data_IF_911427450843
#
_entry.id   IF_911427450843
#
_cell.length_a   1.000
_cell.length_b   1.000
_cell.length_c   1.000
_cell.angle_alpha   90.00
_cell.angle_beta   90.00
_cell.angle_gamma   90.00
#
_symmetry.space_group_name_H-M   'P 1'
#
loop_
_entity.id
_entity.type
_entity.pdbx_description
1 polymer ?
#
# COMPACT_ATOMS: atom_id res chain seq x y z
N UNK A 1 14.49 -14.91 -3.86
CA UNK A 1 12.78 -14.54 -4.23
C UNK A 1 12.52 -13.79 -2.94
N UNK A 2 12.18 -14.04 -1.32
CA UNK A 2 12.23 -13.29 -0.08
C UNK A 2 12.79 -12.44 -0.13
N UNK A 3 14.60 -12.64 -0.23
CA UNK A 3 15.59 -11.84 -0.09
C UNK A 3 15.32 -10.63 -0.90
N UNK A 4 15.04 -10.45 -2.48
CA UNK A 4 14.50 -9.55 -3.09
C UNK A 4 12.81 -9.11 -2.57
N UNK A 5 12.15 -9.69 -2.25
CA UNK A 5 10.60 -9.21 -2.17
C UNK A 5 10.96 -7.73 -0.06
N UNK A 6 12.07 -8.67 0.49
CA UNK A 6 11.95 -8.03 1.54
C UNK A 6 13.03 -6.60 0.98
N UNK A 7 13.73 -6.79 -0.01
CA UNK A 7 14.31 -5.21 -0.17
C UNK A 7 13.50 -4.47 -0.86
N UNK A 8 12.71 -5.12 -1.59
CA UNK A 8 11.72 -4.44 -2.95
C UNK A 8 10.23 -3.52 -1.30
N UNK A 9 10.30 -4.01 -0.18
CA UNK A 9 9.83 -3.80 0.42
C UNK A 9 9.86 -2.83 1.52
N UNK A 10 11.75 -2.80 1.73
CA UNK A 10 12.17 -2.03 2.42
C UNK A 10 12.43 -0.81 1.85
N UNK A 11 12.46 -0.46 0.79
CA UNK A 11 12.91 0.14 -0.53
C UNK A 11 11.47 1.38 -0.43
N UNK A 12 9.96 0.40 0.27
CA UNK A 12 9.01 0.93 -0.12
C UNK A 12 8.74 0.90 -2.01
N UNK A 13 9.28 -0.12 -2.73
CA UNK A 13 8.96 -0.06 -4.33
C UNK A 13 7.72 0.04 -4.39
N UNK A 14 6.40 -0.45 -3.66
CA UNK A 14 4.94 0.13 -3.82
C UNK A 14 4.95 1.45 -3.67
N UNK A 15 5.38 2.45 -3.53
CA UNK A 15 5.01 3.92 -3.73
C UNK A 15 5.23 3.72 -5.09
N UNK A 16 5.84 3.47 -6.03
CA UNK A 16 6.14 3.64 -7.80
C UNK A 16 4.62 3.64 -8.33
N UNK A 17 4.17 4.23 -8.83
CA UNK A 17 2.65 4.43 -9.35
C UNK A 17 2.67 3.97 -10.69
N UNK A 18 3.69 3.82 -11.50
CA UNK A 18 3.70 3.36 -12.74
C UNK A 18 4.06 1.67 -12.60
N UNK A 19 4.65 1.17 -11.26
CA UNK A 19 5.35 -0.84 -11.32
C UNK A 19 4.08 -1.48 -12.01
N UNK A 20 4.33 -2.31 -12.59
CA UNK A 20 3.46 -3.16 -13.19
C UNK A 20 4.16 -4.30 -12.77
N UNK A 21 3.03 -6.12 -12.64
CA UNK A 21 3.55 -6.92 -12.69
C UNK A 21 4.16 -7.55 -13.27
N UNK A 22 4.91 -7.53 -14.25
CA UNK A 22 5.95 -7.52 -15.20
C UNK A 22 7.30 -7.07 -14.48
N UNK A 23 7.21 -5.63 -14.30
CA UNK A 23 8.39 -4.97 -13.84
C UNK A 23 8.58 -5.47 -12.08
N UNK A 24 7.39 -5.75 -10.99
CA UNK A 24 8.05 -6.21 -9.60
C UNK A 24 8.51 -8.19 -10.64
N UNK A 25 7.68 -8.62 -11.04
CA UNK A 25 8.40 -9.57 -11.55
C UNK A 25 9.80 -9.77 -11.83
N UNK A 26 10.38 -9.22 -12.69
CA UNK A 26 11.65 -8.94 -13.62
C UNK A 26 12.31 -8.30 -12.14
N UNK A 27 11.61 -7.58 -10.85
CA UNK A 27 13.19 -7.23 -9.99
C UNK A 27 13.21 -8.38 -8.95
N UNK A 28 12.06 -9.30 -9.30
CA UNK A 28 12.27 -10.70 -7.73
C UNK A 28 12.68 -11.96 -8.74
N UNK A 29 13.14 -11.74 -9.77
CA UNK A 29 13.78 -12.08 -10.55
C UNK A 29 13.36 -13.91 -11.19
N UNK A 30 11.77 -13.60 -11.14
CA UNK A 30 10.69 -14.41 -11.71
C UNK A 30 9.95 -14.13 -12.68
N UNK A 31 9.03 -15.26 -13.40
CA UNK A 31 8.28 -14.79 -14.81
C UNK A 31 7.01 -14.10 -13.90
N UNK A 32 6.11 -13.24 -14.62
CA UNK A 32 5.24 -12.80 -13.96
C UNK A 32 4.23 -13.56 -13.62
N UNK A 33 3.83 -14.99 -14.62
CA UNK A 33 3.38 -15.90 -14.28
C UNK A 33 3.41 -16.73 -12.53
N UNK A 34 4.74 -16.65 -12.30
CA UNK A 34 5.19 -17.22 -10.86
C UNK A 34 4.91 -16.11 -10.05
N UNK A 35 5.05 -14.47 -10.24
CA UNK A 35 4.28 -13.63 -9.44
C UNK A 35 3.25 -13.43 -8.93
N UNK A 36 1.93 -14.11 -10.03
CA UNK A 36 0.76 -13.83 -10.02
C UNK A 36 -0.03 -14.96 -9.12
N UNK A 37 1.17 -16.03 -9.28
CA UNK A 37 0.66 -17.34 -8.91
C UNK A 37 1.18 -17.43 -7.49
N UNK A 38 2.02 -17.04 -7.11
CA UNK A 38 2.81 -16.82 -5.79
C UNK A 38 1.72 -15.86 -4.95
N UNK A 39 1.56 -14.23 -5.44
CA UNK A 39 0.47 -13.68 -4.53
C UNK A 39 -0.82 -14.17 -4.32
N UNK A 40 -1.13 -14.73 -5.45
CA UNK A 40 -2.90 -14.69 -5.74
C UNK A 40 -3.08 -16.55 -4.61
N UNK A 41 -1.95 -17.42 -4.58
CA UNK A 41 -2.49 -18.93 -4.13
C UNK A 41 -1.28 -18.35 -2.80
N UNK A 42 -0.30 -18.30 -2.34
CA UNK A 42 0.37 -18.24 -0.91
C UNK A 42 -0.36 -16.67 -0.35
N UNK A 43 -0.35 -15.91 -0.19
CA UNK A 43 -0.91 -14.48 0.17
C UNK A 43 -2.36 -13.99 -0.47
N UNK A 44 -3.00 -14.97 -0.88
CA UNK A 44 -4.21 -15.00 -1.31
C UNK A 44 -4.86 -13.49 -1.79
N UNK A 45 -3.97 -12.63 -2.53
CA UNK A 45 -4.13 -11.40 -2.33
C UNK A 45 -3.39 -10.99 -4.13
N UNK A 46 -4.47 -10.39 -4.81
CA UNK A 46 -4.09 -9.85 -6.43
C UNK A 46 -2.79 -9.34 -6.35
N UNK A 47 -2.36 -8.83 -7.49
CA UNK A 47 -0.95 -7.53 -7.61
C UNK A 47 -1.56 -6.64 -7.35
N UNK A 48 -2.48 -6.03 -7.66
CA UNK A 48 -3.05 -4.80 -6.74
C UNK A 48 -3.46 -4.48 -6.01
N UNK A 49 -4.25 -5.44 -5.04
CA UNK A 49 -4.56 -5.78 -3.63
C UNK A 49 -3.18 -5.65 -3.05
N UNK A 50 -1.77 -6.53 -3.05
CA UNK A 50 -0.83 -6.60 -2.70
C UNK A 50 0.27 -4.71 -2.37
N UNK A 51 0.14 -4.43 -3.45
CA UNK A 51 0.21 -2.79 -3.88
C UNK A 51 -0.33 -2.16 -2.56
N UNK A 52 -1.44 -1.72 -2.96
CA UNK A 52 -2.77 -1.28 -2.30
C UNK A 52 -2.37 -1.12 -0.79
N UNK A 53 -2.35 -2.83 -0.44
CA UNK A 53 -2.25 -3.27 1.32
C UNK A 53 -1.21 -2.70 1.60
N UNK A 54 0.64 -2.69 1.06
CA UNK A 54 1.19 -1.78 1.48
C UNK A 54 1.20 -0.30 1.27
N UNK A 55 0.66 0.24 0.23
CA UNK A 55 0.53 1.60 0.39
C UNK A 55 -0.65 1.77 1.42
N UNK A 56 -1.53 1.48 1.65
CA UNK A 56 -2.64 1.75 2.88
C UNK A 56 -1.75 1.88 4.23
N UNK A 57 -0.87 0.78 4.82
CA UNK A 57 -0.17 0.60 5.88
C UNK A 57 1.09 1.67 5.94
N UNK A 58 1.75 2.18 5.03
CA UNK A 58 2.62 3.69 4.34
C UNK A 58 1.17 4.72 5.11
N UNK A 59 0.11 4.83 4.62
CA UNK A 59 -0.54 6.04 4.74
C UNK A 59 -1.01 6.10 5.86
N UNK A 60 -1.17 4.81 6.67
CA UNK A 60 -1.57 4.91 8.05
C UNK A 60 -0.37 5.66 9.37
N UNK A 61 0.86 5.06 8.90
CA UNK A 61 2.32 5.46 9.18
C UNK A 61 2.43 6.84 8.95
N UNK A 62 2.10 7.68 7.76
CA UNK A 62 2.28 8.66 7.10
C UNK A 62 0.91 9.87 7.96
N UNK A 63 -0.01 9.48 8.49
CA UNK A 63 -1.04 10.22 9.22
C UNK A 63 -0.06 10.69 10.66
N UNK A 64 0.62 9.60 11.32
CA UNK A 64 0.73 9.72 12.48
C UNK A 64 1.60 10.86 12.49
N UNK A 65 2.79 11.15 11.47
CA UNK A 65 3.64 11.79 11.05
C UNK A 65 3.56 13.12 10.60
N UNK A 66 2.54 13.55 9.54
CA UNK A 66 1.85 14.66 9.10
C UNK A 66 0.65 15.16 9.09
N UNK A 67 0.14 14.71 10.43
CA UNK A 67 -0.68 15.06 11.27
C UNK A 67 -2.05 16.19 10.32
N UNK A 68 -1.18 17.05 10.01
CA UNK A 68 -2.24 18.48 9.48
C UNK A 68 -1.83 18.61 7.65
N UNK A 69 -1.30 17.49 7.52
CA UNK A 69 -1.01 17.44 5.98
C UNK A 69 -2.72 16.76 4.90
N UNK A 70 -2.66 17.53 3.93
CA UNK A 70 -4.09 16.84 3.20
C UNK A 70 -3.88 15.32 3.03
N UNK A 71 -4.99 14.61 3.54
CA UNK A 71 -4.93 13.17 3.40
C UNK A 71 -5.20 13.04 2.15
N UNK A 72 -5.37 13.59 0.88
CA UNK A 72 -5.13 12.92 -0.63
C UNK A 72 -3.64 13.10 -0.93
N UNK A 73 -2.90 14.36 -0.45
CA UNK A 73 -1.49 14.26 -1.00
C UNK A 73 -0.57 13.17 -0.08
N UNK A 74 -1.03 12.72 1.10
CA UNK A 74 -0.19 11.79 1.56
C UNK A 74 -0.29 10.81 0.77
N UNK A 75 -1.71 10.62 0.30
CA UNK A 75 -1.98 9.02 -0.15
C UNK A 75 -1.50 8.78 -1.75
N UNK A 76 -1.60 9.94 -2.24
CA UNK A 76 -0.49 10.44 -3.43
C UNK A 76 0.80 9.83 -3.29
N UNK A 77 1.42 10.42 -2.00
CA UNK A 77 3.07 10.51 -1.71
C UNK A 77 3.45 8.75 -1.08
N UNK A 78 2.04 8.41 -1.11
CA UNK A 78 1.82 6.73 -0.65
C UNK A 78 2.10 5.78 -2.14
N UNK A 79 1.86 6.09 -3.38
CA UNK A 79 2.03 5.66 -4.12
C UNK A 79 0.60 5.79 -5.06
N UNK A 80 -0.80 6.05 -4.55
CA UNK A 80 -1.89 5.90 -4.96
C UNK A 80 -2.13 6.93 -6.44
N UNK A 81 -2.82 6.56 -7.08
CA UNK A 81 -2.65 7.45 -8.22
C UNK A 81 -3.91 8.39 -8.72
N UNK A 82 -4.76 8.66 -7.57
CA UNK A 82 -6.16 8.22 -7.80
C UNK A 82 -6.86 8.76 -6.30
N UNK A 83 -7.75 9.54 -5.86
CA UNK A 83 -8.82 9.66 -4.57
C UNK A 83 -9.60 8.40 -4.58
N UNK A 84 -9.99 7.74 -5.81
CA UNK A 84 -10.93 6.89 -5.84
C UNK A 84 -10.29 4.84 -5.68
N UNK A 85 -8.68 5.28 -6.08
CA UNK A 85 -8.11 3.86 -5.91
C UNK A 85 -7.96 4.11 -4.26
N UNK A 86 -7.33 5.46 -3.73
CA UNK A 86 -7.25 5.32 -1.67
C UNK A 86 -8.42 4.91 -1.31
N UNK A 87 -9.49 5.30 -1.61
CA UNK A 87 -11.03 5.20 -1.11
C UNK A 87 -11.37 4.16 -1.33
N UNK A 88 -11.22 3.07 -2.04
CA UNK A 88 -11.41 1.77 -2.58
C UNK A 88 -10.69 1.13 -1.54
N UNK A 89 -9.23 1.13 -1.61
CA UNK A 89 -8.17 0.20 -0.84
C UNK A 89 -8.26 0.54 1.10
N UNK A 90 -8.72 1.78 1.38
CA UNK A 90 -9.34 2.04 2.95
C UNK A 90 -10.30 1.42 3.11
N UNK A 91 -10.96 1.13 2.58
CA UNK A 91 -12.58 0.31 3.06
C UNK A 91 -12.22 -0.81 2.84
N UNK A 92 -11.19 -1.56 1.52
CA UNK A 92 -11.29 -2.64 1.91
C UNK A 92 -9.96 -3.29 2.56
N UNK A 93 -9.31 -2.74 3.26
CA UNK A 93 -8.17 -2.99 4.14
C UNK A 93 -8.53 -2.87 5.46
N UNK A 94 -9.47 -1.27 5.99
CA UNK A 94 -9.34 -1.07 6.89
C UNK A 94 -10.45 -1.09 7.57
N UNK A 95 -11.37 -1.64 6.98
CA UNK A 95 -13.07 -1.08 6.87
C UNK A 95 -13.79 0.41 6.83
N UNK A 96 -12.91 1.44 6.59
CA UNK A 96 -12.88 2.79 7.09
C UNK A 96 -12.97 3.71 5.89
N UNK A 97 -13.79 4.69 5.86
CA UNK A 97 -13.52 5.31 4.81
C UNK A 97 -12.37 6.06 4.85
N UNK A 98 -11.71 6.89 3.76
CA UNK A 98 -10.71 7.60 4.53
C UNK A 98 -10.13 8.55 5.45
N UNK A 99 -11.63 9.14 5.71
CA UNK A 99 -11.62 10.49 6.56
C UNK A 99 -12.08 9.66 8.07
N UNK A 100 -12.48 8.33 8.06
CA UNK A 100 -12.93 7.87 9.42
C UNK A 100 -11.17 7.36 9.70
N UNK A 101 -10.77 6.96 8.56
CA UNK A 101 -8.92 6.41 9.25
C UNK A 101 -8.80 7.48 9.73
N UNK A 102 -8.04 8.80 8.98
CA UNK A 102 -7.76 9.49 9.89
C UNK A 102 -8.25 10.21 10.96
N UNK A 103 -9.69 10.05 11.62
CA UNK A 103 -9.93 10.62 12.66
C UNK A 103 -9.02 9.73 13.56
N UNK A 104 -9.52 8.08 13.52
CA UNK A 104 -9.36 7.27 14.16
C UNK A 104 -7.69 7.09 14.58
N UNK A 105 -7.19 7.77 14.12
CA UNK A 105 -5.91 7.46 14.06
C UNK A 105 -5.04 8.64 14.91
N UNK A 106 -5.91 9.83 14.86
CA UNK A 106 -5.69 11.11 15.64
C UNK A 106 -6.28 10.47 17.00
N UNK A 107 -7.24 10.11 16.93
CA UNK A 107 -8.35 10.17 18.64
C UNK A 107 -7.06 8.94 19.35
N UNK A 108 -6.63 7.78 18.65
CA UNK A 108 -5.93 6.75 19.42
C UNK A 108 -4.47 7.50 19.88
N UNK A 109 -3.74 8.72 19.07
CA UNK A 109 -2.56 9.22 19.47
C UNK A 109 -2.81 10.08 21.04
N UNK A 110 -3.82 10.35 20.93
CA UNK A 110 -4.39 11.67 21.93
C UNK A 110 -4.53 10.71 23.42
N UNK A 111 -4.62 9.38 23.23
CA UNK A 111 -5.00 8.88 24.67
C UNK A 111 -3.71 7.83 25.11
N UNK A 112 -2.54 8.27 25.21
CA UNK A 112 -1.56 7.81 25.77
C UNK A 112 -0.70 8.60 25.74
#
# INVERSE_FOLDING_TARGET
>A
MEIKLNHFLAEKGFKDEELRLPDFAAYLGITTHQASKYLNKYLSMSYVDFLNYHRINEVMDMIRIKSDYNLLNIALECGFNSASSFHRASIKFTGKSPRNLRKDIQLGDRGN
#
